data_IF_224791851516
#
_entry.id   IF_224791851516
#
_cell.length_a   1.000
_cell.length_b   1.000
_cell.length_c   1.000
_cell.angle_alpha   90.00
_cell.angle_beta   90.00
_cell.angle_gamma   90.00
#
_symmetry.space_group_name_H-M   'P 1'
#
loop_
_entity.id
_entity.type
_entity.pdbx_description
1 polymer ?
#
# COMPACT_ATOMS: atom_id res chain seq x y z
N UNK A 1 6.61 7.45 -12.53
CA UNK A 1 5.77 8.21 -12.10
C UNK A 1 6.37 9.72 -11.93
N UNK A 2 6.68 10.78 -12.50
CA UNK A 2 6.87 11.99 -12.10
C UNK A 2 6.06 12.89 -11.25
N UNK A 3 6.46 13.43 -10.22
CA UNK A 3 5.36 14.32 -9.35
C UNK A 3 5.84 15.45 -8.96
N UNK A 4 5.11 16.63 -9.29
CA UNK A 4 5.38 18.07 -8.47
C UNK A 4 5.39 17.97 -7.62
N UNK A 5 5.90 18.53 -6.49
CA UNK A 5 5.47 18.45 -4.69
C UNK A 5 5.79 20.05 -4.50
N UNK A 6 4.56 20.36 -3.67
CA UNK A 6 5.11 21.61 -2.96
C UNK A 6 6.37 21.97 -2.22
N UNK A 7 6.54 22.94 -1.66
CA UNK A 7 7.91 23.21 -0.52
C UNK A 7 7.37 22.21 0.73
N UNK A 8 6.50 22.56 1.24
CA UNK A 8 6.01 21.98 2.20
C UNK A 8 6.00 20.56 2.04
N UNK A 9 5.65 20.04 1.29
CA UNK A 9 5.56 18.39 0.37
C UNK A 9 6.58 17.60 0.57
N UNK A 10 7.69 18.84 -0.05
CA UNK A 10 9.31 17.98 -0.71
C UNK A 10 10.01 17.83 0.81
N UNK A 11 9.47 18.93 1.73
CA UNK A 11 10.15 18.26 3.56
C UNK A 11 10.18 17.29 4.08
N UNK A 12 8.53 17.57 3.94
CA UNK A 12 8.15 16.02 4.59
C UNK A 12 8.36 14.80 4.15
N UNK A 13 8.86 14.80 2.68
CA UNK A 13 9.45 13.53 1.89
C UNK A 13 10.54 13.55 2.50
N UNK A 14 11.42 14.54 2.55
CA UNK A 14 13.31 14.22 2.36
C UNK A 14 13.24 13.68 3.73
N UNK A 15 12.40 13.98 4.95
CA UNK A 15 12.41 13.36 6.15
C UNK A 15 12.18 11.92 6.54
N UNK A 16 10.81 11.43 5.73
CA UNK A 16 10.50 10.38 5.71
C UNK A 16 10.63 9.44 4.37
N UNK A 17 11.21 10.04 3.51
CA UNK A 17 11.94 8.80 2.47
C UNK A 17 12.02 7.87 2.46
N UNK A 18 12.93 7.39 3.65
CA UNK A 18 13.56 5.71 4.31
C UNK A 18 12.13 5.10 4.97
N UNK A 19 11.18 6.10 5.39
CA UNK A 19 9.68 5.09 5.68
C UNK A 19 8.96 4.73 4.66
N UNK A 20 8.95 5.69 3.94
CA UNK A 20 8.26 5.12 2.48
C UNK A 20 8.73 4.56 1.43
N UNK A 21 10.57 3.93 1.70
CA UNK A 21 10.96 3.53 0.74
C UNK A 21 10.86 1.71 1.57
N UNK A 22 10.57 1.81 2.91
CA UNK A 22 10.35 0.25 3.71
C UNK A 22 8.58 -0.21 3.62
N UNK A 23 8.05 0.55 3.01
CA UNK A 23 6.64 0.61 2.77
C UNK A 23 6.08 0.14 1.01
N UNK A 24 7.67 0.05 0.51
CA UNK A 24 7.23 -0.23 -0.64
C UNK A 24 7.48 0.92 -1.73
N UNK A 25 7.12 2.03 -1.55
CA UNK A 25 7.35 3.14 -2.29
C UNK A 25 8.71 3.64 -2.31
N UNK A 26 9.16 3.26 -3.30
CA UNK A 26 10.84 3.51 -3.87
C UNK A 26 10.58 4.97 -4.83
N UNK A 27 11.62 5.95 -4.01
CA UNK A 27 10.93 7.39 -4.68
C UNK A 27 12.11 8.33 -4.82
N UNK A 28 12.68 9.05 -5.58
CA UNK A 28 14.19 9.63 -5.99
C UNK A 28 13.68 11.16 -6.52
N UNK A 29 14.46 11.71 -5.77
CA UNK A 29 14.19 13.46 -5.94
C UNK A 29 14.74 13.31 -7.47
N UNK A 30 14.11 14.08 -8.90
CA UNK A 30 13.94 13.89 -9.82
C UNK A 30 14.96 15.26 -10.42
N UNK A 31 14.09 16.59 -9.52
CA UNK A 31 14.65 18.22 -9.73
C UNK A 31 14.39 18.54 -8.36
N UNK A 32 14.46 19.67 -8.35
CA UNK A 32 14.61 20.54 -7.85
C UNK A 32 13.43 20.76 -6.60
N UNK A 33 12.01 20.39 -7.40
CA UNK A 33 10.64 19.78 -6.71
C UNK A 33 9.83 19.10 -7.04
N UNK A 34 10.81 17.81 -8.23
CA UNK A 34 10.10 17.07 -8.39
C UNK A 34 10.68 15.72 -7.80
N UNK A 35 9.46 14.47 -7.99
CA UNK A 35 10.10 13.28 -7.16
C UNK A 35 9.54 12.20 -8.12
N UNK A 36 10.57 11.15 -9.07
CA UNK A 36 10.11 10.39 -9.70
C UNK A 36 9.54 8.66 -8.56
N UNK A 37 8.63 8.31 -8.83
CA UNK A 37 8.44 7.06 -8.15
C UNK A 37 8.51 5.76 -9.27
N UNK A 38 9.54 5.18 -8.78
CA UNK A 38 9.97 3.70 -9.30
C UNK A 38 9.19 2.64 -9.62
N UNK A 39 8.72 2.37 -7.99
CA UNK A 39 7.54 1.26 -7.43
C UNK A 39 7.06 1.57 -6.62
N UNK A 40 5.90 0.77 -6.55
CA UNK A 40 5.14 1.41 -5.18
C UNK A 40 4.76 -0.62 -5.21
N UNK A 41 3.75 -0.85 -4.19
CA UNK A 41 3.11 -1.79 -3.67
C UNK A 41 1.62 -1.90 -4.46
N UNK A 42 1.10 -3.02 -5.28
CA UNK A 42 0.54 -3.45 -6.41
C UNK A 42 -1.56 -3.17 -6.09
N UNK A 43 -1.05 -3.00 -4.15
CA UNK A 43 -2.54 -2.74 -3.64
C UNK A 43 -2.70 -0.92 -3.98
N UNK A 44 -1.58 -0.32 -4.17
CA UNK A 44 -1.84 0.96 -4.07
C UNK A 44 -2.16 0.86 -5.30
N UNK A 45 -3.41 1.48 -5.66
CA UNK A 45 -4.38 1.36 -7.38
C UNK A 45 -3.34 3.04 -7.87
N UNK A 46 -3.38 3.91 -7.59
CA UNK A 46 -2.99 5.28 -7.53
C UNK A 46 -1.94 6.03 -6.66
N UNK A 47 -0.56 5.42 -7.43
CA UNK A 47 0.53 6.08 -6.11
C UNK A 47 1.10 7.59 -5.89
N UNK A 48 0.19 8.30 -7.10
CA UNK A 48 0.59 9.72 -7.06
C UNK A 48 -0.46 10.43 -5.83
N UNK A 49 -1.95 10.06 -5.75
CA UNK A 49 -2.58 10.05 -5.31
C UNK A 49 -2.26 9.60 -3.38
N UNK A 50 -1.51 8.39 -3.36
CA UNK A 50 -1.32 8.42 -2.17
C UNK A 50 -0.16 8.56 -1.41
N UNK A 51 0.79 9.12 -2.18
CA UNK A 51 2.11 10.43 -2.04
C UNK A 51 1.87 11.35 -1.38
N UNK A 52 0.69 11.98 -2.21
CA UNK A 52 0.15 13.45 -1.54
C UNK A 52 -0.62 13.16 -0.20
N UNK A 53 -1.15 11.72 -0.21
CA UNK A 53 -1.98 12.03 0.64
C UNK A 53 -0.84 11.71 2.14
N UNK A 54 -0.04 10.78 2.08
CA UNK A 54 0.40 10.84 3.38
C UNK A 54 1.94 11.98 3.69
N UNK A 55 2.01 12.80 2.43
CA UNK A 55 2.86 14.24 2.58
C UNK A 55 2.29 15.22 2.68
N UNK A 56 0.59 15.23 2.69
CA UNK A 56 -0.27 16.40 2.99
C UNK A 56 0.00 16.93 4.98
N UNK A 57 0.49 15.97 5.70
CA UNK A 57 0.44 16.17 6.94
C UNK A 57 2.19 15.65 7.74
N UNK A 58 2.30 16.72 8.27
CA UNK A 58 3.88 16.47 8.64
C UNK A 58 3.84 15.32 9.57
N UNK A 59 2.74 14.77 10.55
CA UNK A 59 2.62 13.73 11.09
C UNK A 59 3.29 12.12 10.66
N UNK A 60 3.05 12.33 9.35
CA UNK A 60 4.29 11.12 8.63
C UNK A 60 5.58 11.03 9.04
N UNK A 61 6.09 12.26 9.47
CA UNK A 61 7.62 12.44 9.77
C UNK A 61 7.90 12.06 11.34
N UNK A 62 6.38 11.74 12.10
CA UNK A 62 6.84 11.49 13.35
C UNK A 62 6.14 9.95 13.80
N UNK A 63 5.23 9.86 12.19
CA UNK A 63 4.70 8.50 12.55
C UNK A 63 5.65 7.49 11.82
N UNK A 64 5.06 6.11 13.03
CA UNK A 64 5.85 4.84 12.81
C UNK A 64 5.22 4.16 11.07
N UNK A 65 6.10 2.97 10.81
CA UNK A 65 5.86 2.47 9.61
C UNK A 65 4.64 1.94 9.57
N UNK A 66 4.30 1.24 10.83
CA UNK A 66 2.93 0.72 10.83
C UNK A 66 1.43 1.54 10.64
N UNK A 67 1.69 2.79 10.82
CA UNK A 67 0.85 4.22 11.49
C UNK A 67 0.78 4.59 9.81
N UNK A 68 2.21 4.81 9.25
CA UNK A 68 2.18 4.98 7.53
C UNK A 68 1.32 3.87 6.67
N UNK A 69 1.63 2.78 7.01
CA UNK A 69 0.94 1.46 6.14
C UNK A 69 -0.34 1.67 6.17
N UNK A 70 -1.06 1.85 7.53
CA UNK A 70 -2.56 1.98 7.74
C UNK A 70 -2.85 3.10 7.20
N UNK A 71 -2.13 4.33 7.00
CA UNK A 71 -2.96 5.41 6.12
C UNK A 71 -2.49 4.86 4.69
N UNK A 72 -1.50 4.23 4.52
CA UNK A 72 -1.50 3.88 2.52
C UNK A 72 -2.62 2.83 2.10
N UNK A 73 -3.35 2.00 2.99
CA UNK A 73 -4.11 1.17 3.26
C UNK A 73 -5.75 1.93 2.85
N UNK A 74 -5.81 2.94 3.38
CA UNK A 74 -7.20 3.69 3.23
C UNK A 74 -7.19 3.90 1.82
N UNK A 75 -6.28 4.21 1.11
CA UNK A 75 -5.75 5.05 -0.98
C UNK A 75 -5.64 3.70 -1.52
N UNK A 76 -5.85 2.40 -0.95
CA UNK A 76 -5.20 1.09 -1.44
C UNK A 76 -7.29 0.61 -2.25
N UNK A 77 -6.70 -0.33 -2.92
CA UNK A 77 -8.22 -0.80 -3.29
C UNK A 77 -8.88 -1.53 -2.44
N UNK A 78 -9.57 -1.25 -2.73
CA UNK A 78 -11.14 -1.30 -1.56
C UNK A 78 -12.31 -2.13 -1.92
N UNK A 79 -13.29 -2.91 -1.42
CA UNK A 79 -14.08 -3.68 -1.74
C UNK A 79 -14.99 -2.93 -2.60
N UNK A 80 -15.42 -3.81 -3.74
CA UNK A 80 -16.61 -2.72 -5.05
C UNK A 80 -15.66 -2.25 -5.86
N UNK A 81 -14.77 -2.00 -5.78
CA UNK A 81 -13.12 -1.51 -6.43
C UNK A 81 -13.18 -2.51 -7.71
N UNK A 82 -13.02 -2.00 -8.96
CA UNK A 82 -12.97 -2.73 -10.40
C UNK A 82 -11.51 -3.10 -10.14
N UNK A 83 -11.03 -4.23 -10.61
CA UNK A 83 -9.71 -4.61 -11.00
C UNK A 83 -9.58 -5.24 -11.83
N UNK A 84 -8.41 -5.53 -13.13
CA UNK A 84 -8.43 -5.83 -13.60
C UNK A 84 -7.69 -7.45 -13.17
N UNK A 85 -7.61 -8.70 -14.23
CA UNK A 85 -7.17 -10.13 -14.06
C UNK A 85 -5.61 -10.07 -13.55
N UNK A 86 -4.93 -9.33 -14.32
CA UNK A 86 -3.50 -9.31 -14.07
C UNK A 86 -2.71 -8.29 -12.85
N UNK A 87 -4.06 -7.36 -12.31
CA UNK A 87 -3.59 -6.56 -11.19
C UNK A 87 -3.81 -7.65 -10.25
N UNK A 88 -5.17 -8.09 -9.92
CA UNK A 88 -5.94 -9.00 -8.56
C UNK A 88 -4.48 -10.22 -9.21
N UNK A 89 -4.03 -10.80 -9.79
CA UNK A 89 -2.80 -11.47 -10.02
C UNK A 89 -1.63 -11.57 -8.96
N UNK A 90 -1.10 -9.48 -9.46
CA UNK A 90 -0.14 -9.65 -9.25
C UNK A 90 -0.30 -8.86 -7.05
N UNK A 91 -1.63 -8.49 -7.39
CA UNK A 91 -1.77 -8.53 -5.87
C UNK A 91 -1.92 -9.52 -4.71
N UNK A 92 -1.85 -10.69 -5.51
CA UNK A 92 -2.09 -11.81 -4.84
C UNK A 92 -0.53 -12.32 -4.72
N UNK A 93 -0.12 -12.08 -5.84
CA UNK A 93 1.54 -12.66 -5.97
C UNK A 93 2.07 -11.92 -5.20
N UNK A 94 2.35 -10.98 -4.84
CA UNK A 94 3.21 -9.87 -3.41
C UNK A 94 2.40 -10.40 -2.20
N UNK A 95 1.28 -10.33 -1.80
CA UNK A 95 0.44 -10.83 -0.56
C UNK A 95 1.55 -12.31 -0.32
N UNK A 96 1.59 -12.97 -0.83
CA UNK A 96 1.88 -14.25 -0.74
C UNK A 96 3.39 -14.21 -0.03
N UNK A 97 4.27 -13.15 -0.55
CA UNK A 97 5.91 -12.67 -0.59
C UNK A 97 5.74 -11.81 0.82
N UNK A 98 4.84 -11.90 1.81
CA UNK A 98 4.37 -11.10 2.86
C UNK A 98 5.31 -11.85 3.69
N UNK A 99 5.73 -11.40 4.94
CA UNK A 99 6.43 -12.05 6.17
C UNK A 99 5.00 -12.94 6.94
N UNK A 100 3.77 -12.19 7.13
CA UNK A 100 2.67 -12.69 7.33
C UNK A 100 1.35 -12.22 6.23
N UNK A 101 1.06 -13.15 5.56
CA UNK A 101 -0.03 -13.07 4.38
C UNK A 101 -1.53 -13.09 4.64
N UNK A 102 -1.62 -13.80 6.06
CA UNK A 102 -3.06 -13.80 6.44
C UNK A 102 -3.98 -13.34 6.93
N UNK A 103 -3.12 -11.99 8.04
CA UNK A 103 -3.58 -10.97 8.42
C UNK A 103 -2.86 -9.65 7.91
N UNK A 104 -4.32 -8.79 7.95
CA UNK A 104 -3.65 -7.55 7.39
C UNK A 104 -3.26 -6.43 8.74
N UNK A 105 -2.34 -5.38 8.69
CA UNK A 105 -2.22 -4.62 9.65
C UNK A 105 -3.29 -4.08 10.63
N UNK A 106 -4.76 -4.53 10.18
CA UNK A 106 -6.01 -3.85 11.16
C UNK A 106 -6.36 -5.16 12.15
N UNK A 107 -5.53 -6.35 12.11
CA UNK A 107 -6.05 -7.58 12.33
C UNK A 107 -7.49 -8.32 11.70
N UNK A 108 -7.43 -8.03 10.69
CA UNK A 108 -8.28 -8.81 10.20
C UNK A 108 -7.84 -10.08 8.57
N UNK A 109 -8.46 -11.14 8.90
CA UNK A 109 -8.12 -12.20 7.64
C UNK A 109 -7.54 -11.66 6.32
N UNK A 110 -6.91 -11.91 5.74
CA UNK A 110 -6.90 -11.35 4.42
C UNK A 110 -7.13 -12.92 3.60
N UNK A 111 -6.78 -14.29 4.05
CA UNK A 111 -6.44 -15.22 3.42
C UNK A 111 -7.68 -15.81 4.24
N UNK A 112 -8.34 -16.95 3.65
CA UNK A 112 -8.78 -17.71 4.56
C UNK A 112 -8.87 -19.16 3.55
N UNK A 113 -8.69 -20.35 4.34
CA UNK A 113 -9.21 -21.83 4.26
C UNK A 113 -10.21 -22.01 4.02
N UNK A 114 -10.80 -22.76 2.59
CA UNK A 114 -11.87 -23.70 2.58
C UNK A 114 -11.84 -24.85 2.32
N UNK A 115 -11.83 -25.60 2.71
CA UNK A 115 -11.61 -27.21 2.31
C UNK A 115 -12.45 -28.00 2.34
N UNK A 116 -12.91 -29.39 1.72
CA UNK A 116 -14.04 -29.94 0.85
C UNK A 116 -14.89 -30.44 1.92
N UNK A 117 -14.00 -30.90 3.31
CA UNK A 117 -14.87 -31.40 4.39
C UNK A 117 -15.61 -29.76 5.31
N UNK A 118 -15.44 -28.91 5.32
CA UNK A 118 -16.06 -27.75 5.81
C UNK A 118 -17.41 -27.32 4.73
N UNK A 119 -16.94 -27.12 3.37
CA UNK A 119 -18.10 -27.36 2.35
C UNK A 119 -19.21 -28.50 2.52
N UNK A 120 -18.57 -29.92 3.04
CA UNK A 120 -19.61 -30.76 2.89
C UNK A 120 -20.13 -30.65 4.39
N UNK A 121 -19.94 -30.30 5.17
CA UNK A 121 -20.87 -30.03 6.44
C UNK A 121 -21.31 -28.54 6.60
N UNK A 122 -21.19 -27.71 5.63
CA UNK A 122 -22.34 -26.76 5.07
C UNK A 122 -23.59 -26.98 4.49
N UNK A 123 -22.91 -28.17 3.24
CA UNK A 123 -24.17 -28.84 2.75
C UNK A 123 -24.91 -29.92 3.47
N UNK A 124 -24.62 -30.21 4.33
CA UNK A 124 -25.22 -31.48 5.18
C UNK A 124 -24.87 -32.74 4.65
N UNK A 125 -23.41 -33.33 4.15
CA UNK A 125 -23.05 -34.14 3.32
C UNK A 125 -21.90 -34.61 3.83
#
# INVERSE_FOLDING_TARGET
ILIRLSHQEKNIWEESKEKLEKIGLSTTLWDNQSVAIHSHPAVIANPETSLRALLSTEETVSANIESIARRACRQSVMSGDEIKKEHADNLRAQLLKCNDPFTCPHGRPTIIEINENVLNKQFLR
#
